data_IF_728518675941
#
_entry.id   IF_728518675941
#
_cell.length_a   1.000
_cell.length_b   1.000
_cell.length_c   1.000
_cell.angle_alpha   90.00
_cell.angle_beta   90.00
_cell.angle_gamma   90.00
#
_symmetry.space_group_name_H-M   'P 1'
#
loop_
_entity.id
_entity.type
_entity.pdbx_description
1 polymer ?
#
# COMPACT_ATOMS: atom_id res chain seq x y z
N UNK A 1 20.31 -19.52 6.57
CA UNK A 1 19.25 -18.53 6.05
C UNK A 1 19.60 -17.17 5.65
N UNK A 2 19.80 -16.54 4.21
CA UNK A 2 20.09 -15.13 4.32
C UNK A 2 19.22 -14.20 4.73
N UNK A 3 19.56 -13.40 5.97
CA UNK A 3 18.31 -12.59 6.49
C UNK A 3 18.72 -11.09 5.64
N UNK A 4 18.51 -10.93 4.45
CA UNK A 4 18.04 -10.17 3.82
C UNK A 4 17.45 -8.88 3.89
N UNK A 5 17.50 -7.75 4.28
CA UNK A 5 16.74 -6.46 4.37
C UNK A 5 15.24 -6.35 3.42
N UNK A 6 14.47 -6.09 3.10
CA UNK A 6 13.68 -6.22 2.08
C UNK A 6 12.53 -4.88 2.18
N UNK A 7 12.34 -4.08 1.36
CA UNK A 7 11.65 -3.10 1.64
C UNK A 7 9.97 -3.60 0.82
N UNK A 8 9.34 -3.30 1.20
CA UNK A 8 7.93 -4.25 0.69
C UNK A 8 6.76 -2.78 0.59
N UNK A 9 6.91 -2.60 -0.59
CA UNK A 9 5.47 -1.61 -0.85
C UNK A 9 3.82 -2.46 -0.57
N UNK A 10 2.96 -1.21 0.21
CA UNK A 10 1.32 -2.33 0.01
C UNK A 10 0.73 -1.17 -0.51
N UNK A 11 0.32 -1.54 -1.73
CA UNK A 11 -0.86 -0.55 -2.39
C UNK A 11 -2.32 -0.67 -1.80
N UNK A 12 -2.52 -0.02 -0.87
CA UNK A 12 -3.81 0.45 0.12
C UNK A 12 -4.58 1.27 -0.17
N UNK A 13 -4.99 2.03 -1.49
CA UNK A 13 -5.56 2.44 -2.51
C UNK A 13 -7.28 2.36 -1.91
N UNK A 14 -7.66 0.69 -1.72
CA UNK A 14 -8.73 0.31 -1.34
C UNK A 14 -9.11 1.19 0.00
N UNK A 15 -8.10 0.97 0.96
CA UNK A 15 -8.73 1.47 2.57
C UNK A 15 -9.65 2.97 2.43
N UNK A 16 -10.92 2.50 3.04
CA UNK A 16 -11.77 3.54 2.96
C UNK A 16 -12.42 3.52 4.65
N UNK A 17 -11.79 4.46 5.73
CA UNK A 17 -11.87 4.71 6.71
C UNK A 17 -13.78 5.32 7.27
N UNK A 18 -13.95 5.89 5.89
CA UNK A 18 -15.82 6.15 6.00
C UNK A 18 -16.81 5.16 6.27
N UNK A 19 -17.59 5.26 6.81
CA UNK A 19 -18.49 4.03 7.19
C UNK A 19 -19.30 3.91 6.20
N UNK A 20 -19.22 3.72 4.55
CA UNK A 20 -20.06 3.34 3.47
C UNK A 20 -19.85 1.68 3.41
N UNK A 21 -20.68 1.70 2.38
CA UNK A 21 -20.56 0.34 1.86
C UNK A 21 -19.62 -0.34 1.73
N UNK A 22 -18.21 0.81 1.08
CA UNK A 22 -16.91 0.50 0.37
C UNK A 22 -16.03 0.11 1.33
N UNK A 23 -16.32 -0.21 3.17
CA UNK A 23 -15.57 0.19 4.14
C UNK A 23 -15.69 -1.43 4.51
N UNK A 24 -16.17 -2.36 3.84
CA UNK A 24 -16.96 -4.05 4.25
C UNK A 24 -15.57 -5.13 3.20
N UNK A 25 -15.07 -6.02 4.15
CA UNK A 25 -14.46 -6.64 3.66
C UNK A 25 -12.83 -6.36 3.34
N UNK A 26 -11.96 -6.23 2.57
CA UNK A 26 -10.80 -5.73 1.34
C UNK A 26 -10.50 -4.44 2.18
N UNK A 27 -11.48 -3.60 2.65
CA UNK A 27 -10.84 -2.10 3.67
C UNK A 27 -10.49 -2.87 5.03
N UNK A 28 -10.96 -4.00 5.59
CA UNK A 28 -11.22 -4.08 6.92
C UNK A 28 -10.05 -5.21 7.27
N UNK A 29 -9.35 -5.97 6.25
CA UNK A 29 -8.25 -7.03 5.72
C UNK A 29 -7.25 -5.77 6.06
N UNK A 30 -7.28 -4.84 4.57
CA UNK A 30 -5.67 -3.63 5.06
C UNK A 30 -5.82 -3.19 6.02
N UNK A 31 -6.85 -2.49 6.91
CA UNK A 31 -6.84 -1.72 7.92
C UNK A 31 -5.80 -3.17 8.80
N UNK A 32 -6.44 -3.77 9.02
CA UNK A 32 -5.70 -4.80 10.15
C UNK A 32 -4.56 -5.03 9.52
N UNK A 33 -4.12 -5.31 8.36
CA UNK A 33 -2.60 -6.12 8.12
C UNK A 33 -2.07 -4.68 7.95
N UNK A 34 -2.32 -3.35 7.67
CA UNK A 34 -1.16 -2.26 8.10
C UNK A 34 -1.26 -1.71 9.18
N UNK A 35 -2.08 -1.88 10.10
CA UNK A 35 -1.90 -1.90 11.71
C UNK A 35 -0.84 -2.94 12.34
N UNK A 36 -1.11 -4.28 12.29
CA UNK A 36 -0.24 -4.86 12.82
C UNK A 36 0.71 -5.98 12.20
N UNK A 37 1.21 -5.69 10.70
CA UNK A 37 2.09 -6.39 9.95
C UNK A 37 3.47 -5.86 10.43
N UNK A 38 3.79 -4.58 10.86
CA UNK A 38 5.43 -4.28 11.24
C UNK A 38 5.75 -4.65 12.70
N UNK A 39 4.48 -5.50 13.30
CA UNK A 39 5.08 -5.94 14.78
C UNK A 39 5.16 -7.09 15.01
N UNK A 40 4.34 -7.76 14.19
CA UNK A 40 4.84 -9.32 13.54
C UNK A 40 5.61 -9.89 12.35
N UNK A 41 6.69 -8.68 11.79
CA UNK A 41 7.32 -9.01 10.80
C UNK A 41 9.07 -8.97 11.26
N UNK A 42 9.79 -9.58 10.92
CA UNK A 42 11.03 -9.63 11.16
C UNK A 42 11.77 -7.77 11.07
N UNK A 43 12.60 -7.42 12.12
CA UNK A 43 13.43 -6.22 11.80
C UNK A 43 13.80 -5.66 10.78
N UNK A 44 14.37 -6.39 9.93
CA UNK A 44 15.01 -5.82 8.85
C UNK A 44 13.97 -5.89 7.23
N UNK A 45 12.49 -6.42 7.80
CA UNK A 45 11.65 -5.76 6.37
C UNK A 45 11.23 -3.99 6.95
N UNK A 46 11.10 -3.54 5.78
CA UNK A 46 10.64 -2.07 5.93
C UNK A 46 9.23 -1.88 4.67
N UNK A 47 8.55 -1.32 5.43
CA UNK A 47 7.53 -0.94 4.66
C UNK A 47 7.07 0.40 4.47
N UNK A 48 6.45 0.13 2.72
CA UNK A 48 5.70 1.58 2.39
C UNK A 48 4.29 1.80 2.10
N UNK A 49 3.42 2.56 2.78
CA UNK A 49 2.16 2.06 2.43
C UNK A 49 1.68 3.03 1.23
N UNK A 50 1.03 2.73 -0.10
CA UNK A 50 0.63 3.92 -0.57
C UNK A 50 -1.32 4.00 -0.71
N UNK A 51 -1.29 5.05 0.02
CA UNK A 51 -2.74 5.45 0.98
C UNK A 51 -3.78 6.27 0.11
N UNK A 52 -4.61 6.55 -0.11
CA UNK A 52 -5.74 7.88 -0.62
C UNK A 52 -6.57 8.42 0.98
N UNK A 53 -6.58 7.41 1.78
CA UNK A 53 -7.23 8.03 2.93
C UNK A 53 -6.25 8.34 4.22
N UNK A 54 -6.12 9.54 4.04
CA UNK A 54 -5.32 10.59 5.43
C UNK A 54 -5.81 10.06 6.72
N UNK A 55 -7.27 9.70 6.98
CA UNK A 55 -7.43 9.26 8.20
C UNK A 55 -6.48 8.07 8.90
N UNK A 56 -6.18 7.83 8.02
CA UNK A 56 -5.01 6.03 8.38
C UNK A 56 -4.17 6.61 9.26
N UNK A 57 -3.57 8.05 9.30
CA UNK A 57 -2.53 8.45 9.94
C UNK A 57 -2.06 8.33 10.84
N UNK A 58 -3.33 8.26 11.80
CA UNK A 58 -3.49 8.26 13.36
C UNK A 58 -3.22 6.71 13.71
N UNK A 59 -3.78 5.62 12.94
CA UNK A 59 -3.32 4.32 13.42
C UNK A 59 -1.68 3.86 12.77
N UNK A 60 -1.67 4.80 12.00
CA UNK A 60 0.23 4.16 11.30
C UNK A 60 1.28 4.23 12.49
N UNK A 61 1.53 2.48 12.52
CA UNK A 61 2.94 2.54 13.39
C UNK A 61 4.14 1.68 12.88
N UNK A 62 5.36 2.06 12.41
CA UNK A 62 6.18 1.46 11.81
C UNK A 62 6.45 1.57 10.53
N UNK A 63 5.27 2.07 9.59
CA UNK A 63 5.08 2.30 8.43
C UNK A 63 5.45 3.56 7.57
N UNK A 64 6.49 3.51 6.68
CA UNK A 64 6.13 5.16 5.76
C UNK A 64 5.06 5.11 5.13
N UNK A 65 4.25 6.22 5.44
CA UNK A 65 3.03 6.37 4.54
C UNK A 65 3.11 7.30 3.32
N UNK A 66 2.11 7.04 1.96
CA UNK A 66 2.66 7.88 1.04
C UNK A 66 1.30 8.33 0.50
N UNK A 67 0.81 8.77 0.73
CA UNK A 67 -0.64 9.55 0.13
C UNK A 67 -0.48 10.58 -1.03
N UNK A 68 -1.41 9.94 -1.87
CA UNK A 68 -2.00 10.15 -3.30
C UNK A 68 -2.69 11.61 -3.01
N UNK A 69 -1.87 12.48 -3.83
CA UNK A 69 -2.58 13.31 -4.25
C UNK A 69 -3.92 13.38 -5.10
N UNK A 70 -4.21 12.84 -5.59
CA UNK A 70 -5.41 11.80 -6.78
C UNK A 70 -7.03 11.64 -5.82
N UNK A 71 -7.95 11.37 -6.43
CA UNK A 71 -9.12 10.98 -5.29
C UNK A 71 -9.50 9.96 -6.12
N UNK A 72 -7.91 8.66 -5.25
CA UNK A 72 -8.13 7.60 -5.63
C UNK A 72 -9.73 6.60 -4.74
N UNK A 73 -10.04 7.69 -4.14
CA UNK A 73 -11.42 6.80 -4.22
C UNK A 73 -12.31 6.84 -5.09
N UNK A 74 -12.00 6.99 -6.07
CA UNK A 74 -12.66 6.94 -7.70
C UNK A 74 -12.43 6.12 -8.40
N UNK A 75 -12.88 4.89 -8.68
CA UNK A 75 -12.33 3.99 -9.32
C UNK A 75 -11.22 4.11 -10.91
N UNK A 76 -11.71 5.36 -11.58
CA UNK A 76 -10.88 5.69 -12.85
C UNK A 76 -9.31 6.21 -12.08
N UNK A 77 -9.48 7.04 -11.34
CA UNK A 77 -8.38 8.07 -10.55
C UNK A 77 -7.91 7.15 -10.03
N UNK A 78 -8.23 6.08 -8.92
CA UNK A 78 -7.15 4.54 -8.69
C UNK A 78 -6.61 4.41 -9.59
N UNK A 79 -6.80 3.68 -10.99
CA UNK A 79 -6.26 2.86 -12.39
C UNK A 79 -5.31 3.56 -12.65
N UNK A 80 -5.46 4.79 -12.88
CA UNK A 80 -4.40 6.44 -13.46
C UNK A 80 -2.98 5.95 -12.44
N UNK A 81 -3.59 6.09 -11.35
CA UNK A 81 -2.25 5.96 -10.09
C UNK A 81 -1.90 4.78 -9.90
N UNK A 82 -2.50 3.99 -10.39
CA UNK A 82 -1.82 2.73 -9.85
C UNK A 82 -1.09 2.28 -11.36
N UNK A 83 -1.39 2.51 -12.63
CA UNK A 83 -0.71 2.35 -13.81
C UNK A 83 0.47 3.53 -14.13
N UNK A 84 0.21 5.00 -13.75
CA UNK A 84 1.00 5.74 -14.00
C UNK A 84 1.82 6.49 -12.63
N UNK A 85 1.16 6.20 -11.28
CA UNK A 85 2.44 6.94 -10.69
C UNK A 85 2.59 6.42 -9.68
N UNK A 86 2.13 4.44 -9.80
CA UNK A 86 2.93 3.77 -8.75
C UNK A 86 3.75 3.41 -9.43
N UNK A 87 4.18 3.24 -10.24
CA UNK A 87 5.29 3.09 -10.71
C UNK A 87 6.70 3.35 -10.57
N UNK A 88 6.17 4.90 -10.21
CA UNK A 88 7.31 5.98 -10.62
C UNK A 88 7.36 5.86 -8.69
N UNK A 89 6.37 6.18 -8.13
CA UNK A 89 6.24 5.64 -6.63
C UNK A 89 7.13 4.60 -5.83
N UNK A 90 7.20 3.36 -6.24
CA UNK A 90 7.60 2.40 -6.24
C UNK A 90 9.37 2.25 -6.63
N UNK A 91 9.84 2.85 -7.53
CA UNK A 91 11.20 3.38 -8.20
C UNK A 91 11.85 4.68 -6.73
N UNK A 92 11.18 5.41 -6.63
CA UNK A 92 11.74 6.67 -5.68
C UNK A 92 11.82 5.87 -4.25
N UNK A 93 10.94 5.16 -4.07
CA UNK A 93 10.54 4.69 -2.47
C UNK A 93 11.89 3.40 -2.31
N UNK A 94 12.49 2.89 -3.70
CA UNK A 94 13.53 1.29 -3.90
C UNK A 94 12.95 0.52 -3.36
N UNK A 95 11.29 0.04 -3.52
CA UNK A 95 10.88 -0.76 -3.07
C UNK A 95 11.09 -2.14 -3.73
N UNK A 96 11.50 -3.34 -3.53
CA UNK A 96 11.73 -4.74 -4.00
C UNK A 96 11.00 -5.49 -4.09
N UNK A 97 9.94 -5.50 -3.22
CA UNK A 97 8.43 -6.32 -3.64
C UNK A 97 6.93 -5.20 -3.68
N UNK A 98 6.17 -5.33 -4.63
CA UNK A 98 5.12 -4.88 -3.96
C UNK A 98 3.99 -6.10 -3.72
N UNK A 99 3.71 -5.73 -2.62
CA UNK A 99 1.95 -6.57 -2.26
C UNK A 99 0.96 -5.69 -2.76
N UNK A 100 0.22 -6.04 -3.43
CA UNK A 100 -0.76 -5.55 -4.90
C UNK A 100 -2.20 -5.94 -3.86
N UNK A 101 -2.53 -5.34 -2.50
CA UNK A 101 -3.50 -5.80 -1.37
C UNK A 101 -4.86 -5.40 -2.62
N UNK A 102 -4.88 -5.04 -3.44
CA UNK A 102 -6.07 -5.13 -4.60
C UNK A 102 -6.17 -5.83 -5.53
N UNK A 103 -5.29 -7.07 -5.94
CA UNK A 103 -4.86 -7.80 -6.57
C UNK A 103 -4.76 -7.37 -8.03
N UNK A 104 -4.16 -5.80 -7.74
CA UNK A 104 -3.71 -5.22 -9.59
C UNK A 104 -2.85 -4.62 -9.38
N UNK A 105 -1.55 -4.52 -10.01
CA UNK A 105 -0.49 -4.20 -9.94
C UNK A 105 -0.07 -3.20 -11.63
N UNK A 106 0.78 -2.32 -11.11
CA UNK A 106 1.16 -1.61 -12.79
C UNK A 106 1.90 -2.66 -14.00
N UNK A 107 1.50 -2.19 -15.17
CA UNK A 107 1.88 -3.37 -16.19
C UNK A 107 3.51 -3.03 -16.05
N UNK A 108 3.27 -1.77 -15.69
CA UNK A 108 5.34 -1.45 -15.26
C UNK A 108 5.69 -1.39 -14.18
N UNK A 109 5.47 -2.28 -13.32
CA UNK A 109 5.96 -2.77 -12.00
C UNK A 109 7.51 -2.83 -12.23
N UNK A 110 8.09 -2.01 -11.49
CA UNK A 110 9.76 -2.16 -11.37
C UNK A 110 10.27 -3.27 -10.32
N UNK A 111 9.28 -4.13 -9.78
CA UNK A 111 9.80 -4.84 -9.03
C UNK A 111 8.93 -6.14 -9.47
N UNK A 112 8.85 -7.62 -8.60
CA UNK A 112 7.78 -8.65 -8.56
C UNK A 112 6.64 -8.31 -7.68
N UNK A 113 5.90 -8.89 -7.80
CA UNK A 113 4.43 -7.96 -7.21
C UNK A 113 3.56 -9.54 -6.49
N UNK A 114 2.77 -9.85 -5.79
CA UNK A 114 1.89 -10.53 -4.99
C UNK A 114 0.40 -9.80 -4.49
#
# INVERSE_FOLDING_TARGET
>A
MRNQAAHIGLNAHLLSLSQSYRGAGISWYIFNLLTRLKQVSPDNFKYSAFLGDRAFQAQASGLALNFSRLPTRRPAARILWEQFVQPLALRRAKVDLLHALAFVAPLAAPCPFV
#
